data_IF_705332406435
#
_entry.id   IF_705332406435
#
_cell.length_a   1.000
_cell.length_b   1.000
_cell.length_c   1.000
_cell.angle_alpha   90.00
_cell.angle_beta   90.00
_cell.angle_gamma   90.00
#
_symmetry.space_group_name_H-M   'P 1'
#
loop_
_entity.id
_entity.type
_entity.pdbx_description
1 polymer ?
#
# COMPACT_ATOMS: atom_id res chain seq x y z
N UNK A 1 -26.13 -2.54 -11.94
CA UNK A 1 -25.27 -2.72 -11.13
C UNK A 1 -24.07 -1.96 -11.94
N UNK A 2 -23.17 -1.33 -10.42
CA UNK A 2 -21.94 -0.50 -10.54
C UNK A 2 -20.77 -2.01 -11.23
N UNK A 3 -20.04 -1.17 -12.30
CA UNK A 3 -19.52 -2.25 -13.04
C UNK A 3 -18.18 -3.02 -12.02
N UNK A 4 -17.78 -4.00 -11.85
CA UNK A 4 -17.12 -4.61 -11.22
C UNK A 4 -15.44 -4.04 -11.41
N UNK A 5 -14.63 -3.53 -10.44
CA UNK A 5 -13.36 -3.51 -10.63
C UNK A 5 -12.13 -4.49 -10.55
N UNK A 6 -11.35 -4.63 -11.07
CA UNK A 6 -10.52 -5.44 -11.17
C UNK A 6 -9.00 -4.95 -10.18
N UNK A 7 -8.78 -3.52 -10.18
CA UNK A 7 -7.50 -2.91 -9.60
C UNK A 7 -8.06 -1.60 -8.37
N UNK A 8 -8.24 -1.54 -7.40
CA UNK A 8 -8.48 -0.71 -5.99
C UNK A 8 -8.38 -1.23 -5.12
N UNK A 9 -8.72 0.20 -3.91
CA UNK A 9 -8.39 -0.09 -2.35
C UNK A 9 -9.43 -1.43 -1.86
N UNK A 10 -10.10 -1.44 -2.39
CA UNK A 10 -11.92 -2.87 -1.99
C UNK A 10 -11.60 -3.91 -2.86
N UNK A 11 -10.41 -3.98 -3.87
CA UNK A 11 -10.35 -5.43 -4.94
C UNK A 11 -10.80 -6.57 -4.11
N UNK A 12 -10.33 -6.38 -2.97
CA UNK A 12 -10.52 -8.08 -2.18
C UNK A 12 -11.51 -8.58 -2.07
N UNK A 13 -12.85 -7.03 -1.22
CA UNK A 13 -13.74 -6.90 -1.07
C UNK A 13 -14.89 -7.43 -2.46
N UNK A 14 -15.39 -6.90 -3.47
CA UNK A 14 -15.09 -7.33 -4.42
C UNK A 14 -15.66 -8.57 -5.49
N UNK A 15 -14.24 -9.16 -5.29
CA UNK A 15 -14.20 -10.90 -5.64
C UNK A 15 -14.09 -11.81 -4.58
N UNK A 16 -15.39 -12.31 -4.94
CA UNK A 16 -15.56 -13.57 -4.27
C UNK A 16 -14.33 -14.59 -4.28
N UNK A 17 -13.76 -15.12 -3.77
CA UNK A 17 -12.65 -16.39 -3.63
C UNK A 17 -13.49 -17.32 -2.80
N UNK A 18 -13.66 -18.20 -3.73
CA UNK A 18 -14.32 -19.90 -3.08
C UNK A 18 -13.00 -20.97 -3.53
N UNK A 19 -13.14 -21.36 -2.16
CA UNK A 19 -11.97 -22.69 -2.31
C UNK A 19 -10.67 -22.31 -1.87
N UNK A 20 -10.31 -21.37 -1.88
CA UNK A 20 -8.70 -20.96 -0.57
C UNK A 20 -8.59 -21.22 0.57
N UNK A 21 -8.11 -22.21 0.85
CA UNK A 21 -7.84 -22.61 2.03
C UNK A 21 -6.23 -21.70 2.41
N UNK A 22 -6.26 -21.03 3.51
CA UNK A 22 -5.80 -19.99 3.92
C UNK A 22 -4.98 -20.46 5.33
N UNK A 23 -4.12 -21.05 5.52
CA UNK A 23 -2.97 -21.66 7.34
C UNK A 23 -3.24 -20.35 7.88
N UNK A 24 -3.74 -20.11 8.99
CA UNK A 24 -3.83 -19.11 9.91
C UNK A 24 -2.33 -18.63 10.49
N UNK A 25 -1.75 -19.71 10.50
CA UNK A 25 -0.27 -19.39 11.36
C UNK A 25 1.03 -18.66 10.08
N UNK A 26 0.57 -18.82 8.36
CA UNK A 26 1.23 -18.07 7.37
C UNK A 26 0.96 -16.71 7.83
N UNK A 27 -0.22 -16.28 8.16
CA UNK A 27 -0.61 -14.59 8.07
C UNK A 27 -0.20 -13.75 9.55
N UNK A 28 0.20 -14.39 10.56
CA UNK A 28 0.74 -13.34 11.41
C UNK A 28 1.89 -12.55 11.28
N UNK A 29 3.24 -12.78 10.00
CA UNK A 29 3.85 -11.64 10.15
C UNK A 29 3.22 -10.60 9.08
N UNK A 30 2.28 -11.29 8.44
CA UNK A 30 1.40 -10.20 7.32
C UNK A 30 0.48 -9.43 7.78
N UNK A 31 0.01 -10.28 9.01
CA UNK A 31 -1.16 -9.00 9.89
C UNK A 31 -0.69 -8.44 10.26
N UNK A 32 0.73 -8.74 11.08
CA UNK A 32 1.94 -7.39 12.01
C UNK A 32 1.95 -6.57 11.24
N UNK A 33 2.03 -6.98 9.69
CA UNK A 33 2.54 -5.41 8.64
C UNK A 33 1.17 -4.81 8.25
N UNK A 34 0.53 -5.72 8.17
CA UNK A 34 -0.49 -4.71 7.09
C UNK A 34 -2.02 -4.45 8.07
N UNK A 35 -1.80 -4.49 9.01
CA UNK A 35 -2.57 -3.70 10.53
C UNK A 35 -2.51 -2.00 10.53
N UNK A 36 -3.63 -1.47 10.97
CA UNK A 36 -2.86 0.04 11.06
C UNK A 36 -2.64 0.24 12.22
N UNK A 37 -1.22 1.46 12.12
CA UNK A 37 0.06 1.50 13.62
C UNK A 37 -1.13 1.49 14.80
N UNK A 38 -2.41 1.96 14.58
CA UNK A 38 -2.62 2.28 16.20
C UNK A 38 -3.42 0.79 16.75
N UNK A 39 -3.97 -0.19 15.78
CA UNK A 39 -3.82 -1.00 16.45
C UNK A 39 -2.72 -2.28 16.46
N UNK A 40 -1.99 -2.47 15.55
CA UNK A 40 -0.05 -2.72 16.18
C UNK A 40 0.42 -2.02 17.51
N UNK A 41 0.46 -0.83 17.86
CA UNK A 41 0.79 -0.76 18.91
C UNK A 41 0.01 -1.48 20.19
N UNK A 42 -1.54 -1.04 20.33
CA UNK A 42 -2.08 -1.45 20.98
C UNK A 42 -2.13 -3.16 21.50
N UNK A 43 -1.88 -3.73 20.13
CA UNK A 43 -1.67 -5.10 20.45
C UNK A 43 -0.13 -5.50 21.14
N UNK A 44 0.63 -4.89 20.74
CA UNK A 44 1.74 -5.07 21.35
C UNK A 44 2.28 -4.67 22.20
N UNK A 45 1.15 -3.68 23.23
CA UNK A 45 1.66 -3.02 24.48
C UNK A 45 0.64 -4.36 25.25
N UNK A 46 -0.52 -4.54 24.48
CA UNK A 46 -1.21 -5.73 25.08
C UNK A 46 -0.89 -7.07 25.58
N UNK A 47 0.12 -7.35 24.38
CA UNK A 47 0.99 -9.15 24.71
C UNK A 47 1.98 -8.85 25.61
N UNK A 48 2.82 -7.49 25.47
CA UNK A 48 3.77 -7.32 26.53
C UNK A 48 2.59 -6.95 28.23
N UNK A 49 1.52 -6.59 28.69
CA UNK A 49 0.96 -6.41 29.60
C UNK A 49 0.55 -8.04 29.81
N UNK A 50 0.12 -8.93 28.94
CA UNK A 50 -0.04 -10.34 29.00
C UNK A 50 0.80 -11.10 29.10
N UNK A 51 2.10 -10.83 28.93
CA UNK A 51 3.48 -11.61 29.09
C UNK A 51 3.53 -11.10 30.61
N UNK A 52 3.43 -10.35 31.33
CA UNK A 52 3.77 -9.70 32.53
C UNK A 52 3.17 -10.48 33.38
N UNK A 53 1.27 -10.66 33.02
CA UNK A 53 0.22 -11.00 34.22
C UNK A 53 0.92 -12.63 34.46
N UNK A 54 1.07 -13.37 33.13
CA UNK A 54 1.56 -14.86 33.22
C UNK A 54 3.05 -15.15 34.20
N UNK A 55 4.01 -14.29 33.96
CA UNK A 55 5.07 -14.20 34.54
C UNK A 55 4.26 -13.77 36.33
N UNK A 56 3.41 -13.12 36.42
CA UNK A 56 3.13 -12.77 37.75
C UNK A 56 2.78 -13.75 38.39
N UNK A 57 1.73 -14.61 37.75
CA UNK A 57 1.13 -15.71 37.93
C UNK A 57 1.69 -16.95 38.47
N UNK A 58 3.13 -16.96 38.08
CA UNK A 58 4.60 -17.62 38.18
C UNK A 58 5.21 -17.78 39.41
N UNK A 59 5.31 -16.24 39.51
CA UNK A 59 5.80 -15.77 40.94
C UNK A 59 4.58 -16.09 42.02
N UNK A 60 3.43 -16.55 41.93
CA UNK A 60 2.94 -16.05 42.91
C UNK A 60 2.58 -17.76 43.36
N UNK A 61 2.78 -18.64 42.24
CA UNK A 61 2.78 -20.19 42.83
C UNK A 61 3.65 -20.95 43.74
N UNK A 62 4.93 -20.11 44.37
CA UNK A 62 5.76 -20.21 45.45
C UNK A 62 5.59 -18.85 46.30
N UNK A 63 5.34 -19.05 47.72
CA UNK A 63 5.24 -18.12 48.91
C UNK A 63 6.97 -17.76 48.87
N UNK A 64 7.12 -16.43 49.58
CA UNK A 64 8.58 -16.05 49.50
C UNK A 64 9.15 -15.50 48.07
N UNK A 65 8.72 -16.08 47.24
CA UNK A 65 9.57 -15.59 45.91
C UNK A 65 9.76 -14.25 45.18
N UNK A 66 9.31 -13.45 45.68
CA UNK A 66 9.61 -11.89 45.62
C UNK A 66 9.96 -11.82 47.38
N UNK A 67 11.22 -11.32 47.17
CA UNK A 67 11.36 -10.32 48.38
C UNK A 67 10.83 -9.09 48.55
N UNK A 68 10.64 -8.71 49.63
CA UNK A 68 9.92 -7.34 49.82
C UNK A 68 8.28 -6.80 49.32
N UNK A 69 7.79 -8.01 48.79
CA UNK A 69 6.50 -7.87 48.03
C UNK A 69 5.65 -8.50 48.94
N UNK A 70 4.41 -7.27 49.38
CA UNK A 70 3.03 -8.25 50.21
C UNK A 70 2.77 -9.47 50.25
N UNK A 71 2.72 -10.13 50.74
CA UNK A 71 2.19 -11.66 50.80
C UNK A 71 0.93 -12.07 49.73
N UNK A 72 0.91 -12.91 48.73
CA UNK A 72 -0.30 -12.87 47.55
C UNK A 72 -0.30 -11.81 46.94
N UNK A 73 0.06 -11.02 46.95
CA UNK A 73 -0.11 -9.54 46.28
C UNK A 73 -0.23 -10.11 44.37
N UNK A 74 -1.15 -9.81 43.51
CA UNK A 74 -0.88 -9.79 42.05
C UNK A 74 -0.08 -8.52 41.67
N UNK A 75 -0.46 -7.56 42.44
CA UNK A 75 0.08 -5.74 41.59
C UNK A 75 1.62 -6.19 41.88
N UNK A 76 2.15 -6.42 43.34
CA UNK A 76 3.56 -6.20 43.53
C UNK A 76 4.43 -7.12 42.40
N UNK A 77 3.70 -8.74 42.12
CA UNK A 77 4.75 -9.61 41.20
C UNK A 77 4.41 -9.09 40.16
N UNK A 78 2.78 -8.79 39.63
CA UNK A 78 2.85 -8.05 38.10
C UNK A 78 4.45 -6.77 38.17
N UNK A 79 4.08 -5.79 38.90
CA UNK A 79 5.23 -4.83 38.89
C UNK A 79 6.97 -5.69 38.82
N UNK A 80 6.68 -6.60 39.83
CA UNK A 80 8.17 -6.88 39.68
C UNK A 80 8.62 -7.85 38.35
N UNK A 81 7.05 -8.17 37.73
CA UNK A 81 7.56 -9.03 36.30
C UNK A 81 8.27 -8.01 35.60
N UNK A 82 7.11 -6.40 35.40
CA UNK A 82 7.68 -5.24 34.79
C UNK A 82 8.64 -5.16 34.68
N UNK A 83 9.36 -4.63 36.19
CA UNK A 83 10.32 -4.52 36.24
C UNK A 83 11.77 -5.20 35.64
N UNK A 84 11.27 -6.28 35.82
CA UNK A 84 12.56 -7.90 35.35
C UNK A 84 12.69 -7.81 34.19
N UNK A 85 10.97 -7.76 32.92
CA UNK A 85 11.41 -8.14 31.90
C UNK A 85 11.81 -7.07 31.02
N UNK A 86 11.39 -5.55 31.63
CA UNK A 86 12.14 -4.21 31.27
C UNK A 86 13.21 -4.06 30.95
N UNK A 87 14.12 -5.10 32.19
CA UNK A 87 15.45 -4.80 32.56
C UNK A 87 15.53 -3.42 33.06
N UNK A 88 14.77 -2.82 34.48
CA UNK A 88 14.37 -1.77 35.17
C UNK A 88 15.22 -2.14 36.08
N UNK A 89 14.81 -2.88 37.28
CA UNK A 89 15.24 -3.24 38.47
C UNK A 89 15.15 -2.15 39.44
N UNK A 90 14.57 -1.73 39.98
CA UNK A 90 14.75 -0.99 40.75
C UNK A 90 15.07 -1.56 42.36
N UNK A 91 15.32 -2.47 42.52
CA UNK A 91 15.92 -3.23 43.27
C UNK A 91 15.20 -3.03 44.87
N UNK A 92 14.07 -2.38 44.70
CA UNK A 92 13.31 -2.95 45.73
C UNK A 92 12.33 -3.94 46.30
N UNK A 93 12.28 -4.42 44.75
CA UNK A 93 12.12 -6.34 45.22
C UNK A 93 13.23 -6.66 44.15
N UNK A 94 13.00 -8.09 44.80
CA UNK A 94 14.46 -8.92 44.02
C UNK A 94 13.64 -10.43 44.87
N UNK A 95 14.42 -11.18 43.20
CA UNK A 95 14.03 -13.18 44.05
C UNK A 95 14.64 -13.50 45.16
N UNK A 96 13.56 -13.91 45.74
CA UNK A 96 13.84 -14.48 47.39
C UNK A 96 14.33 -15.69 47.36
N UNK A 97 14.03 -16.64 46.21
CA UNK A 97 14.57 -17.91 46.32
C UNK A 97 15.10 -18.59 45.11
N UNK A 98 15.66 -19.29 44.85
CA UNK A 98 16.30 -20.20 43.84
C UNK A 98 15.21 -20.64 42.49
N UNK A 99 14.04 -20.63 43.18
CA UNK A 99 12.52 -20.89 41.66
C UNK A 99 12.43 -19.89 41.47
N UNK A 100 12.39 -18.30 42.22
CA UNK A 100 12.22 -16.87 41.70
C UNK A 100 13.32 -17.08 40.58
N UNK A 101 14.49 -17.24 40.85
CA UNK A 101 16.04 -16.55 39.71
C UNK A 101 15.76 -17.50 38.63
N UNK A 102 15.39 -18.85 38.73
CA UNK A 102 15.10 -19.14 37.90
C UNK A 102 14.22 -18.78 36.46
N UNK A 103 12.37 -18.37 37.16
CA UNK A 103 11.72 -17.24 35.96
C UNK A 103 12.09 -16.10 36.05
N UNK A 104 13.30 -15.05 36.72
CA UNK A 104 13.88 -14.46 36.34
C UNK A 104 14.46 -14.48 34.93
N UNK A 105 15.35 -15.85 34.89
CA UNK A 105 15.81 -15.99 34.33
C UNK A 105 15.53 -16.40 33.07
N UNK A 106 14.81 -16.85 32.74
CA UNK A 106 13.51 -17.10 31.69
C UNK A 106 12.66 -16.15 31.22
N UNK A 107 12.31 -15.28 32.40
CA UNK A 107 11.19 -14.25 31.74
C UNK A 107 12.51 -13.11 31.05
N UNK A 108 13.68 -13.03 31.40
CA UNK A 108 14.64 -12.07 30.89
C UNK A 108 14.67 -12.83 29.85
N UNK A 109 15.18 -13.78 29.59
CA UNK A 109 15.26 -14.28 28.08
C UNK A 109 14.02 -13.77 26.94
N UNK A 110 12.98 -14.28 27.55
CA UNK A 110 11.91 -14.26 26.83
C UNK A 110 11.39 -12.19 25.86
N UNK A 111 12.00 -11.56 27.59
CA UNK A 111 11.73 -10.36 27.12
C UNK A 111 12.63 -9.26 26.32
N UNK A 112 13.83 -10.07 25.91
CA UNK A 112 15.16 -9.94 25.25
C UNK A 112 14.58 -10.22 23.87
N UNK A 113 13.94 -11.60 23.73
CA UNK A 113 13.53 -11.75 22.46
C UNK A 113 11.99 -11.53 22.24
N UNK A 114 11.11 -10.47 23.17
CA UNK A 114 10.18 -9.83 22.83
C UNK A 114 10.47 -8.04 21.95
N UNK A 115 11.40 -7.71 22.74
CA UNK A 115 11.60 -6.36 22.48
C UNK A 115 12.83 -6.50 20.74
N UNK A 116 13.64 -8.03 20.88
CA UNK A 116 13.89 -7.74 19.80
C UNK A 116 13.26 -8.16 18.19
N UNK A 117 11.89 -8.62 18.73
CA UNK A 117 10.77 -9.14 17.59
C UNK A 117 10.08 -7.75 17.36
N UNK A 118 9.88 -7.56 18.38
CA UNK A 118 8.84 -5.82 18.11
C UNK A 118 9.69 -4.70 17.48
N UNK A 119 10.92 -4.65 18.28
CA UNK A 119 11.66 -4.21 16.66
C UNK A 119 11.56 -3.94 15.70
N UNK A 120 12.04 -5.22 15.01
CA UNK A 120 12.39 -5.76 13.90
C UNK A 120 10.93 -5.40 13.41
N UNK A 121 9.71 -5.89 13.68
CA UNK A 121 8.61 -5.60 13.20
C UNK A 121 8.34 -4.06 12.80
N UNK A 122 8.73 -3.25 14.52
CA UNK A 122 8.22 -1.84 13.87
C UNK A 122 9.65 -1.04 12.83
N UNK A 123 10.81 -1.89 12.77
CA UNK A 123 11.54 -1.69 11.72
C UNK A 123 11.05 -2.34 10.16
N UNK A 124 10.46 -3.21 10.02
CA UNK A 124 10.15 -3.46 8.92
C UNK A 124 8.84 -2.84 8.28
N UNK A 125 7.58 -2.03 9.20
CA UNK A 125 7.02 -1.61 8.78
C UNK A 125 7.03 -0.50 8.25
N UNK A 126 7.88 0.21 8.81
CA UNK A 126 9.14 1.76 8.61
C UNK A 126 9.35 1.60 7.10
N UNK A 127 9.95 0.15 7.26
CA UNK A 127 11.28 0.63 5.91
C UNK A 127 9.87 -0.17 4.62
N UNK A 128 8.72 -0.36 4.41
CA UNK A 128 7.92 -0.39 3.63
C UNK A 128 7.74 0.64 2.40
N UNK A 129 8.60 0.27 1.22
CA UNK A 129 8.36 0.84 0.20
C UNK A 129 6.48 1.29 0.11
N UNK A 130 6.65 2.64 -0.02
CA UNK A 130 4.97 3.22 -0.19
C UNK A 130 4.97 4.16 -1.22
N UNK A 131 4.54 4.05 -2.66
CA UNK A 131 4.71 5.07 -3.79
C UNK A 131 3.51 5.61 -3.40
N UNK A 132 3.53 7.05 -3.41
CA UNK A 132 2.56 8.32 -3.10
C UNK A 132 2.52 8.79 -4.86
N UNK A 133 2.64 8.18 -6.09
CA UNK A 133 1.85 8.41 -6.78
C UNK A 133 0.45 8.88 -6.91
N UNK A 134 0.30 9.73 -7.39
CA UNK A 134 -0.92 10.15 -8.29
C UNK A 134 -1.27 9.99 -9.21
N UNK A 135 -2.40 9.45 -9.44
CA UNK A 135 -3.20 9.28 -11.10
C UNK A 135 -3.74 9.89 -11.56
N UNK A 136 -4.06 11.00 -12.40
CA UNK A 136 -5.17 11.50 -12.94
C UNK A 136 -6.73 10.94 -12.25
N UNK A 137 -7.84 11.14 -12.46
CA UNK A 137 -9.12 10.74 -11.86
C UNK A 137 -9.33 9.95 -13.02
N UNK A 138 -9.66 10.66 -14.08
CA UNK A 138 -10.15 10.02 -15.52
C UNK A 138 -8.44 10.03 -16.56
N UNK A 139 -9.17 9.42 -17.53
CA UNK A 139 -8.04 9.10 -18.98
C UNK A 139 -8.98 10.03 -20.10
N UNK A 140 -8.64 10.55 -21.50
CA UNK A 140 -8.72 11.65 -21.97
C UNK A 140 -8.22 10.82 -23.30
N UNK A 141 -9.21 11.03 -23.96
CA UNK A 141 -8.93 9.95 -25.66
C UNK A 141 -9.41 12.01 -26.55
N UNK A 142 -8.65 12.39 -26.83
CA UNK A 142 -8.42 13.13 -28.07
C UNK A 142 -7.47 13.26 -29.06
N UNK A 143 -7.51 14.11 -29.72
CA UNK A 143 -6.23 14.15 -31.23
C UNK A 143 -5.24 14.93 -30.54
N UNK A 144 -3.69 14.36 -30.50
CA UNK A 144 -2.18 14.49 -30.65
C UNK A 144 -1.92 14.37 -31.66
N UNK A 145 -1.37 15.52 -32.35
CA UNK A 145 -0.81 15.04 -33.49
C UNK A 145 -1.54 15.02 -34.59
N UNK A 146 -2.64 14.97 -35.12
CA UNK A 146 -3.64 14.35 -35.48
C UNK A 146 -3.83 13.38 -35.56
N UNK A 147 -3.76 12.80 -34.41
CA UNK A 147 -4.31 11.06 -33.67
C UNK A 147 -4.51 11.03 -32.89
N UNK A 148 -5.90 10.11 -32.60
CA UNK A 148 -6.63 9.95 -31.58
C UNK A 148 -5.57 9.13 -30.66
N UNK A 149 -5.74 9.86 -29.70
CA UNK A 149 -4.25 9.19 -28.20
C UNK A 149 -5.31 9.49 -26.75
N UNK A 150 -5.27 7.93 -26.61
CA UNK A 150 -5.58 7.88 -24.54
C UNK A 150 -4.17 8.47 -24.16
N UNK A 151 -4.90 9.49 -22.88
CA UNK A 151 -3.83 10.08 -22.28
C UNK A 151 -4.10 9.71 -20.77
N UNK A 152 -2.93 9.83 -19.93
CA UNK A 152 -3.55 9.55 -18.29
C UNK A 152 -2.29 10.63 -17.75
N UNK A 153 -2.33 11.01 -16.42
CA UNK A 153 -1.34 11.68 -15.58
C UNK A 153 -0.91 10.72 -14.15
N UNK A 154 0.59 10.75 -13.89
CA UNK A 154 1.02 11.06 -12.67
C UNK A 154 1.37 11.69 -12.63
N UNK A 155 1.63 11.78 -11.12
CA UNK A 155 2.59 12.94 -9.89
C UNK A 155 2.99 11.96 -9.36
N UNK A 156 4.22 12.72 -9.29
CA UNK A 156 4.94 12.47 -7.48
C UNK A 156 4.36 13.02 -6.85
N UNK A 157 3.55 12.92 -5.14
CA UNK A 157 3.57 13.35 -4.37
C UNK A 157 4.42 13.82 -2.98
N UNK A 158 5.16 12.81 -3.22
CA UNK A 158 6.40 13.04 -2.49
C UNK A 158 7.27 14.54 -3.30
N UNK A 159 8.17 14.92 -2.38
CA UNK A 159 9.69 16.00 -2.70
C UNK A 159 10.85 15.66 -3.34
N UNK A 160 10.74 14.00 -3.31
CA UNK A 160 11.55 13.03 -3.83
C UNK A 160 11.64 12.87 -5.30
N UNK A 161 12.53 11.98 -5.87
CA UNK A 161 12.62 11.66 -7.12
C UNK A 161 12.32 9.76 -6.97
N UNK A 162 11.44 9.36 -8.10
CA UNK A 162 11.35 7.73 -8.47
C UNK A 162 12.06 7.86 -9.53
N UNK A 163 13.35 6.96 -9.43
CA UNK A 163 14.65 7.04 -10.78
C UNK A 163 13.82 5.67 -11.18
N UNK A 164 14.53 5.51 -12.18
CA UNK A 164 14.04 4.46 -13.20
C UNK A 164 12.96 4.44 -13.79
N UNK A 165 11.57 5.41 -13.40
CA UNK A 165 10.21 5.05 -13.36
C UNK A 165 9.60 4.63 -14.84
N UNK A 166 8.85 3.50 -14.57
CA UNK A 166 8.48 2.70 -15.37
C UNK A 166 6.99 2.75 -15.58
N UNK A 167 6.43 2.78 -16.70
CA UNK A 167 4.87 3.00 -16.61
C UNK A 167 4.26 1.99 -17.68
N UNK A 168 3.18 0.99 -17.53
CA UNK A 168 2.55 0.33 -18.19
C UNK A 168 1.14 0.65 -18.05
N UNK A 169 0.29 -0.16 -19.29
CA UNK A 169 -0.88 0.20 -19.57
C UNK A 169 -1.46 -0.66 -20.03
N UNK A 170 -2.79 -1.59 -19.48
CA UNK A 170 -3.20 -2.77 -20.17
C UNK A 170 -5.01 -2.83 -20.35
N UNK A 171 -5.33 -2.85 -21.33
CA UNK A 171 -7.01 -3.38 -21.67
C UNK A 171 -6.70 -4.43 -20.93
N UNK A 172 -7.70 -4.48 -20.10
CA UNK A 172 -8.90 -5.50 -20.13
C UNK A 172 -10.16 -5.67 -20.43
N UNK A 173 -10.55 -6.35 -21.36
CA UNK A 173 -11.79 -6.43 -21.57
C UNK A 173 -12.53 -7.95 -21.83
N UNK A 174 -13.92 -8.27 -21.92
CA UNK A 174 -14.98 -9.76 -22.04
C UNK A 174 -14.55 -10.16 -23.73
N UNK A 175 -14.04 -10.83 -24.05
CA UNK A 175 -14.43 -11.41 -25.48
C UNK A 175 -14.89 -12.32 -25.16
N UNK A 176 -15.55 -13.28 -26.57
CA UNK A 176 -15.92 -14.56 -27.08
C UNK A 176 -14.97 -14.98 -27.72
N UNK A 177 -14.28 -16.27 -27.27
CA UNK A 177 -13.51 -16.92 -28.62
C UNK A 177 -13.66 -17.64 -29.35
N UNK A 178 -13.42 -17.79 -30.62
CA UNK A 178 -13.99 -18.84 -31.48
C UNK A 178 -14.58 -19.89 -31.44
N UNK A 179 -14.55 -20.39 -30.25
CA UNK A 179 -15.07 -21.83 -30.23
C UNK A 179 -16.60 -21.11 -28.91
N UNK A 180 -16.55 -20.30 -28.88
CA UNK A 180 -17.89 -19.30 -28.00
C UNK A 180 -17.56 -19.27 -26.45
N UNK A 181 -16.36 -19.74 -26.34
CA UNK A 181 -16.15 -19.53 -24.18
C UNK A 181 -15.77 -18.16 -24.50
N UNK A 182 -16.89 -17.26 -23.21
CA UNK A 182 -16.39 -16.08 -22.64
C UNK A 182 -15.30 -15.80 -22.26
N UNK A 183 -14.23 -15.53 -22.55
CA UNK A 183 -12.81 -15.12 -21.79
C UNK A 183 -12.34 -13.42 -21.53
N UNK A 184 -11.82 -12.92 -20.22
CA UNK A 184 -11.56 -11.65 -20.09
C UNK A 184 -9.84 -11.79 -20.67
N UNK A 185 -9.75 -11.02 -21.65
CA UNK A 185 -8.40 -10.96 -22.29
C UNK A 185 -7.57 -9.54 -21.87
N UNK A 186 -6.32 -9.32 -21.42
CA UNK A 186 -5.31 -8.35 -21.60
C UNK A 186 -4.43 -8.05 -22.81
N UNK A 187 -4.49 -6.86 -23.33
CA UNK A 187 -4.07 -6.34 -23.66
C UNK A 187 -2.92 -5.18 -23.79
N UNK A 188 -1.59 -5.38 -23.81
CA UNK A 188 -0.65 -4.19 -23.79
C UNK A 188 -0.86 -3.21 -24.40
N UNK A 189 -0.96 -1.71 -24.26
CA UNK A 189 -0.91 -0.74 -25.28
C UNK A 189 0.38 0.03 -25.29
N UNK A 190 1.19 0.46 -26.16
CA UNK A 190 2.25 0.59 -26.63
C UNK A 190 2.03 2.09 -26.36
N UNK A 191 2.80 2.33 -25.19
CA UNK A 191 2.85 4.09 -24.58
C UNK A 191 4.27 4.58 -25.86
N UNK A 192 3.84 5.90 -25.81
CA UNK A 192 4.21 6.80 -26.68
C UNK A 192 6.49 6.77 -25.88
N UNK A 193 5.71 6.80 -24.55
CA UNK A 193 6.89 6.78 -23.23
C UNK A 193 6.75 6.13 -22.16
N UNK A 194 7.21 4.75 -22.18
CA UNK A 194 6.47 4.03 -20.96
C UNK A 194 8.02 4.31 -19.86
N UNK A 195 9.10 4.78 -20.09
CA UNK A 195 10.23 4.96 -18.82
C UNK A 195 10.61 6.74 -19.01
N UNK A 196 10.98 7.04 -17.69
CA UNK A 196 11.47 7.92 -17.74
C UNK A 196 12.66 8.15 -16.48
N UNK A 197 13.96 8.49 -16.79
CA UNK A 197 14.77 8.48 -15.63
C UNK A 197 14.86 8.77 -14.25
N UNK A 198 13.94 10.07 -14.40
CA UNK A 198 13.91 10.71 -13.56
C UNK A 198 12.18 11.45 -13.21
N UNK A 199 11.20 10.52 -12.37
CA UNK A 199 10.00 11.34 -12.33
C UNK A 199 10.08 12.16 -10.51
N UNK A 200 10.17 13.24 -10.92
CA UNK A 200 10.10 14.26 -10.40
C UNK A 200 9.11 15.10 -9.84
N UNK A 201 7.85 15.27 -10.68
CA UNK A 201 6.27 16.75 -10.63
C UNK A 201 5.48 15.72 -11.09
N UNK A 202 5.24 15.86 -12.76
CA UNK A 202 4.41 15.25 -13.39
C UNK A 202 5.09 14.73 -14.85
N UNK A 203 4.01 13.66 -14.90
CA UNK A 203 4.14 12.95 -16.71
C UNK A 203 3.13 12.52 -16.97
N UNK A 204 2.76 13.30 -18.44
CA UNK A 204 1.67 13.04 -18.83
C UNK A 204 2.15 11.30 -19.94
N UNK A 205 1.48 10.30 -19.76
CA UNK A 205 1.87 9.51 -20.73
C UNK A 205 0.64 9.12 -21.62
N UNK A 206 1.26 8.72 -22.90
CA UNK A 206 0.61 8.97 -24.21
C UNK A 206 0.23 7.19 -24.79
N UNK A 207 -0.93 6.88 -25.41
CA UNK A 207 -0.95 5.72 -26.73
C UNK A 207 -1.33 6.30 -27.52
N UNK A 208 -0.95 6.14 -28.32
CA UNK A 208 -1.59 6.28 -29.84
C UNK A 208 -2.17 5.49 -30.58
N UNK A 209 -3.51 5.45 -31.05
CA UNK A 209 -4.68 4.96 -31.13
C UNK A 209 -4.56 4.72 -32.62
N UNK A 210 -3.26 4.14 -33.07
CA UNK A 210 -2.91 3.73 -34.67
C UNK A 210 -3.77 2.07 -34.76
N UNK A 211 -3.59 1.95 -36.24
CA UNK A 211 -4.47 0.87 -36.94
C UNK A 211 -4.61 -0.81 -35.95
N UNK A 212 -3.06 -0.82 -35.37
CA UNK A 212 -2.58 -1.73 -34.26
C UNK A 212 -3.10 -1.81 -33.11
N UNK A 213 -3.33 -0.52 -32.19
CA UNK A 213 -3.85 -0.40 -31.35
C UNK A 213 -5.49 -1.44 -30.81
N UNK A 214 -5.37 -1.77 -30.01
CA UNK A 214 -6.48 -2.68 -28.95
C UNK A 214 -7.59 -1.95 -29.40
N UNK A 215 -7.40 -0.57 -28.90
CA UNK A 215 -8.45 0.60 -29.20
C UNK A 215 -8.75 1.22 -30.30
N UNK A 216 -8.26 0.63 -31.18
CA UNK A 216 -8.74 1.05 -32.54
C UNK A 216 -10.47 0.49 -32.99
N UNK A 217 -10.81 2.04 -33.79
CA UNK A 217 -12.41 1.67 -33.95
C UNK A 217 -13.45 1.63 -32.80
N UNK A 218 -12.93 1.36 -31.53
CA UNK A 218 -13.52 1.54 -30.39
C UNK A 218 -13.90 2.76 -30.43
N UNK A 219 -15.06 3.40 -29.90
CA UNK A 219 -16.17 4.10 -29.08
C UNK A 219 -16.48 4.11 -27.44
N UNK A 220 -17.09 5.22 -26.98
CA UNK A 220 -17.31 4.91 -25.54
C UNK A 220 -18.39 3.46 -25.00
N UNK A 221 -19.48 3.23 -25.96
CA UNK A 221 -20.22 2.47 -25.62
C UNK A 221 -19.57 0.92 -26.53
N UNK A 222 -18.89 0.85 -26.73
CA UNK A 222 -18.03 -0.94 -27.47
C UNK A 222 -17.20 -0.61 -25.96
N UNK A 223 -16.82 0.14 -25.27
CA UNK A 223 -15.93 -0.48 -24.39
C UNK A 223 -16.94 -0.48 -22.93
N UNK A 224 -17.88 0.19 -22.77
CA UNK A 224 -19.42 -0.71 -21.61
C UNK A 224 -19.93 -1.58 -22.41
N UNK A 225 -19.64 -2.09 -23.15
CA UNK A 225 -20.61 -3.41 -23.66
C UNK A 225 -19.23 -4.43 -23.73
N UNK A 226 -18.29 -4.41 -23.68
CA UNK A 226 -17.36 -5.24 -23.16
C UNK A 226 -16.61 -5.16 -22.00
N UNK A 227 -17.16 -4.51 -21.00
CA UNK A 227 -16.83 -4.78 -19.76
C UNK A 227 -15.21 -3.84 -19.65
N UNK A 228 -14.96 -2.74 -20.71
CA UNK A 228 -13.64 -2.91 -20.14
C UNK A 228 -13.07 -2.14 -19.43
N UNK A 229 -11.63 -2.41 -18.89
CA UNK A 229 -11.13 -1.54 -17.98
C UNK A 229 -9.65 -1.59 -18.18
N UNK A 230 -8.86 -0.15 -18.14
CA UNK A 230 -7.76 0.08 -18.32
C UNK A 230 -6.84 0.02 -17.24
N UNK A 231 -6.40 -0.56 -16.81
CA UNK A 231 -4.86 -0.56 -15.45
C UNK A 231 -3.77 0.04 -16.33
N UNK A 232 -3.26 1.08 -15.19
CA UNK A 232 -2.19 1.02 -15.14
C UNK A 232 -1.36 1.00 -13.54
N UNK A 233 -0.01 1.00 -14.30
CA UNK A 233 0.48 0.62 -13.27
C UNK A 233 1.90 1.17 -13.56
N UNK A 234 2.75 2.12 -12.51
CA UNK A 234 3.68 2.71 -12.13
C UNK A 234 4.63 2.12 -11.04
N UNK A 235 5.94 2.03 -12.09
CA UNK A 235 7.11 1.23 -10.54
C UNK A 235 8.68 2.29 -11.00
N UNK A 236 9.55 2.16 -9.99
CA UNK A 236 10.29 2.34 -9.98
C UNK A 236 11.39 2.20 -8.92
N UNK A 237 12.75 3.37 -8.36
CA UNK A 237 13.36 2.85 -7.60
C UNK A 237 13.08 4.59 -6.94
N UNK A 238 12.42 4.66 -5.26
CA UNK A 238 12.14 5.57 -4.44
C UNK A 238 13.87 6.43 -4.03
N UNK A 239 14.46 7.70 -4.34
CA UNK A 239 15.32 7.85 -3.85
C UNK A 239 16.07 7.93 -2.43
N UNK A 240 15.09 8.18 -1.95
CA UNK A 240 15.36 8.30 -0.11
C UNK A 240 14.93 6.88 0.52
N UNK A 241 14.41 5.95 -0.12
CA UNK A 241 14.85 4.73 0.84
C UNK A 241 15.34 3.67 -0.24
N UNK A 242 15.97 4.08 -1.31
CA UNK A 242 17.02 2.96 -2.12
C UNK A 242 16.14 1.77 -2.52
N UNK A 243 14.63 2.08 -2.51
CA UNK A 243 14.27 0.37 -2.92
C UNK A 243 12.74 0.38 -3.91
N UNK A 244 12.33 -0.33 -4.32
CA UNK A 244 11.52 -0.39 -5.09
C UNK A 244 9.84 0.00 -5.04
N UNK A 245 9.41 1.13 -5.33
CA UNK A 245 8.10 1.39 -5.61
C UNK A 245 7.07 0.84 -6.48
N UNK A 246 6.25 0.81 -6.37
CA UNK A 246 4.69 0.52 -7.50
C UNK A 246 3.40 1.24 -6.49
N UNK A 247 2.75 1.52 -7.42
CA UNK A 247 1.49 2.42 -7.53
C UNK A 247 0.89 2.00 -9.28
N UNK A 248 -0.48 1.98 -8.49
CA UNK A 248 -1.44 0.98 -9.83
C UNK A 248 -2.67 1.71 -9.48
N UNK A 249 -3.70 2.13 -10.64
CA UNK A 249 -5.17 2.49 -10.48
C UNK A 249 -5.32 2.09 -11.98
N UNK A 250 -6.85 2.57 -11.88
CA UNK A 250 -7.84 1.57 -13.20
C UNK A 250 -8.65 3.01 -13.92
N UNK A 251 -9.02 2.67 -14.82
CA UNK A 251 -10.23 3.76 -15.56
C UNK A 251 -11.14 2.75 -16.35
N UNK A 252 -12.15 2.59 -15.34
CA UNK A 252 -13.29 2.39 -15.94
C UNK A 252 -13.98 3.10 -17.43
N UNK A 253 -14.50 2.61 -18.65
CA UNK A 253 -15.15 2.96 -19.59
C UNK A 253 -15.89 4.86 -19.15
N UNK A 254 -16.63 4.73 -18.49
CA UNK A 254 -17.02 5.87 -17.97
C UNK A 254 -16.36 7.06 -16.96
N UNK A 255 -14.61 6.61 -16.68
CA UNK A 255 -14.00 7.55 -16.33
C UNK A 255 -13.22 8.02 -17.32
N UNK A 256 -13.00 7.49 -18.96
CA UNK A 256 -12.49 7.28 -20.16
C UNK A 256 -13.46 8.93 -20.97
N UNK A 257 -12.54 10.30 -20.95
CA UNK A 257 -13.46 11.15 -21.14
C UNK A 257 -12.82 11.19 -22.85
N UNK A 258 -13.83 11.39 -23.39
CA UNK A 258 -13.17 11.35 -25.41
C UNK A 258 -13.82 12.93 -25.68
N UNK A 259 -13.42 13.02 -26.47
CA UNK A 259 -12.83 14.20 -26.87
C UNK A 259 -12.26 15.48 -25.99
N UNK A 260 -11.52 14.81 -25.03
CA UNK A 260 -11.17 15.76 -24.27
C UNK A 260 -9.50 15.82 -24.29
N UNK A 261 -9.16 17.22 -23.65
CA UNK A 261 -7.56 16.91 -23.42
C UNK A 261 -7.26 17.29 -21.91
N UNK A 262 -6.39 16.94 -21.21
CA UNK A 262 -5.75 17.88 -19.84
C UNK A 262 -5.62 19.03 -20.06
N UNK A 263 -6.34 20.10 -18.70
CA UNK A 263 -5.71 21.40 -18.74
C UNK A 263 -4.61 21.23 -18.47
N UNK A 264 -3.46 22.49 -19.24
CA UNK A 264 -2.01 22.86 -18.63
C UNK A 264 -2.08 23.31 -17.10
N UNK A 265 -1.22 22.43 -16.86
CA UNK A 265 -0.83 22.67 -14.96
C UNK A 265 0.45 23.34 -15.10
N UNK A 266 1.15 23.38 -16.09
CA UNK A 266 2.70 24.41 -15.87
C UNK A 266 2.31 25.37 -16.17
N UNK A 267 2.96 26.95 -15.95
CA UNK A 267 3.30 27.91 -16.04
C UNK A 267 4.09 28.50 -14.88
N UNK A 268 4.22 29.49 -15.10
CA UNK A 268 5.42 30.76 -14.78
C UNK A 268 4.82 31.66 -13.64
N UNK A 269 5.90 31.92 -12.75
CA UNK A 269 5.56 33.03 -12.06
C UNK A 269 5.89 34.65 -12.22
N UNK A 270 5.60 35.43 -11.85
CA UNK A 270 6.29 36.97 -12.32
C UNK A 270 7.08 37.22 -11.90
N UNK A 271 8.31 35.89 -11.06
CA UNK A 271 9.64 36.16 -10.83
C UNK A 271 10.06 35.39 -11.82
N UNK A 272 10.00 34.69 -13.19
CA UNK A 272 10.64 33.60 -13.80
C UNK A 272 10.15 32.22 -13.14
N UNK A 273 10.17 31.83 -12.12
CA UNK A 273 10.03 30.47 -11.37
C UNK A 273 8.71 29.85 -11.75
N UNK A 274 9.44 28.89 -12.40
CA UNK A 274 8.35 27.41 -12.55
C UNK A 274 7.30 26.71 -12.19
N UNK A 275 6.01 26.97 -12.21
CA UNK A 275 5.05 26.45 -10.38
C UNK A 275 4.41 25.43 -12.03
N UNK A 276 3.99 24.13 -10.68
CA UNK A 276 3.14 23.31 -11.51
C UNK A 276 1.93 23.49 -10.58
N UNK A 277 0.45 23.72 -11.23
CA UNK A 277 -0.39 23.59 -10.56
C UNK A 277 -1.32 22.50 -10.59
N UNK A 278 -1.03 21.40 -9.32
CA UNK A 278 -1.67 20.73 -8.84
C UNK A 278 -3.01 20.54 -8.43
N UNK A 279 -3.82 21.60 -8.64
CA UNK A 279 -5.97 22.08 -8.70
C UNK A 279 -5.94 21.88 -9.90
N UNK A 280 -5.51 22.37 -11.11
CA UNK A 280 -5.60 21.47 -12.34
C UNK A 280 -5.25 20.26 -12.78
N UNK A 281 -4.49 19.63 -11.53
CA UNK A 281 -4.20 18.04 -12.40
C UNK A 281 -5.04 17.00 -12.57
N UNK A 282 -6.22 17.04 -12.24
CA UNK A 282 -7.70 16.20 -12.85
C UNK A 282 -7.97 16.81 -14.14
N UNK A 283 -8.32 18.04 -13.92
CA UNK A 283 -9.18 19.22 -14.49
C UNK A 283 -8.76 18.66 -16.01
N UNK A 284 -10.20 18.83 -17.11
CA UNK A 284 -10.47 18.25 -18.40
C UNK A 284 -11.09 19.59 -18.55
N UNK A 285 -10.73 19.63 -20.43
CA UNK A 285 -10.92 20.37 -20.36
C UNK A 285 -11.40 19.53 -21.86
N UNK A 286 -12.83 20.21 -22.68
CA UNK A 286 -13.48 19.76 -23.82
C UNK A 286 -13.06 20.01 -24.99
N UNK A 287 -13.20 19.19 -26.27
CA UNK A 287 -12.10 19.72 -27.31
C UNK A 287 -13.55 19.36 -27.97
N UNK A 288 -13.89 21.28 -28.48
CA UNK A 288 -14.94 21.41 -29.85
C UNK A 288 -14.74 21.02 -30.79
N UNK A 289 -15.59 20.12 -31.22
CA UNK A 289 -15.35 19.49 -32.39
C UNK A 289 -15.15 20.25 -33.82
N UNK A 290 -14.36 21.31 -34.14
CA UNK A 290 -14.44 21.97 -35.37
C UNK A 290 -14.51 20.76 -36.71
N UNK A 291 -15.61 20.38 -37.03
CA UNK A 291 -15.64 19.51 -38.14
C UNK A 291 -14.84 19.49 -39.39
#
# INVERSE_FOLDING_TARGET
>A
MPPIRLVGSSTADDILTVGLERPWHGDMYHLALSVGWGRFLVAGIGLYMLANAIFAVFYLLQDGSIANARPGSFADAFFFSIQTMATIGYGQMAPGSLYANLIVTVETAFGLILLAVMTGLVFARFSRPTARVLFSRVAVIGPYNGMPTLSFRLANQRRNQILQAEVTATLLRDELTDEGTPIRRFYDLPLARYRTPVFALSFTVMHQIDRESPLYGLTAESLAAMHAELIVTASGIDETIADHVHARTSYLPDEIHWNHRFADVMGWTREGRRVIDYSLFHETVAISGDG
#
